data_IF_642684952763
#
_entry.id   IF_642684952763
#
_cell.length_a   1.000
_cell.length_b   1.000
_cell.length_c   1.000
_cell.angle_alpha   90.00
_cell.angle_beta   90.00
_cell.angle_gamma   90.00
#
_symmetry.space_group_name_H-M   'P 1'
#
loop_
_entity.id
_entity.type
_entity.pdbx_description
1 polymer ?
#
# COMPACT_ATOMS: atom_id res chain seq x y z
N UNK A 1 15.87 2.62 -12.78
CA UNK A 1 16.71 3.08 -12.78
C UNK A 1 17.96 2.53 -11.93
N UNK A 2 19.16 2.14 -12.21
CA UNK A 2 20.20 2.31 -11.64
C UNK A 2 20.92 3.21 -10.79
N UNK A 3 20.88 3.48 -9.98
CA UNK A 3 21.95 4.73 -8.64
C UNK A 3 22.86 3.74 -7.85
N UNK A 4 23.85 4.24 -7.87
CA UNK A 4 24.97 3.75 -7.35
C UNK A 4 25.01 1.86 -7.19
N UNK A 5 24.67 1.09 -8.14
CA UNK A 5 24.84 -0.21 -8.44
C UNK A 5 23.45 -0.96 -8.18
N UNK A 6 22.19 -0.23 -7.11
CA UNK A 6 20.64 -0.83 -7.08
C UNK A 6 20.41 -0.40 -8.28
N UNK A 7 19.20 -1.22 -8.49
CA UNK A 7 18.28 -1.00 -9.35
C UNK A 7 16.96 -0.76 -8.70
N UNK A 8 16.21 0.09 -9.10
CA UNK A 8 15.17 1.16 -8.47
C UNK A 8 14.19 0.80 -9.49
N UNK A 9 12.81 0.57 -9.16
CA UNK A 9 11.79 0.46 -9.61
C UNK A 9 10.57 1.66 -9.00
N UNK A 10 9.66 2.15 -9.86
CA UNK A 10 8.54 2.87 -9.67
C UNK A 10 7.61 1.99 -8.83
N UNK A 11 6.89 2.46 -7.41
CA UNK A 11 6.06 1.66 -7.06
C UNK A 11 4.79 1.32 -7.76
N UNK A 12 4.64 -0.03 -7.99
CA UNK A 12 3.28 -0.51 -8.55
C UNK A 12 2.24 -0.45 -7.12
N UNK A 13 2.28 -0.33 -5.93
CA UNK A 13 1.65 -0.10 -4.75
C UNK A 13 2.32 0.43 -3.82
N UNK A 14 1.66 0.53 -2.59
CA UNK A 14 2.34 1.16 -1.12
C UNK A 14 2.69 0.10 -0.07
N UNK A 15 1.87 -1.29 -0.21
CA UNK A 15 2.05 -2.30 0.74
C UNK A 15 3.12 -2.69 1.14
N UNK A 16 4.40 -3.02 0.28
CA UNK A 16 5.98 -3.02 1.39
C UNK A 16 6.39 -1.90 1.84
N UNK A 17 5.91 -0.79 1.53
CA UNK A 17 6.43 0.57 2.26
C UNK A 17 5.47 0.80 3.53
N UNK A 18 4.54 0.48 3.60
CA UNK A 18 3.55 0.35 4.79
C UNK A 18 4.07 -0.56 6.13
N UNK A 19 4.90 -2.17 5.45
CA UNK A 19 4.96 -3.04 6.00
C UNK A 19 6.39 -2.64 6.81
N UNK A 20 7.31 -1.81 5.59
CA UNK A 20 9.01 -1.62 6.50
C UNK A 20 8.56 -0.17 7.62
N UNK A 21 7.29 0.49 7.51
CA UNK A 21 7.11 1.23 8.70
C UNK A 21 6.64 0.97 9.30
N UNK A 22 6.13 -0.41 9.68
CA UNK A 22 5.21 -0.89 10.45
C UNK A 22 6.55 -2.08 11.17
N UNK A 23 7.46 -2.65 10.47
CA UNK A 23 9.12 -3.02 11.01
C UNK A 23 9.57 -2.31 11.74
N UNK A 24 9.60 -0.93 11.40
CA UNK A 24 10.90 0.02 11.59
C UNK A 24 11.01 0.27 13.41
N UNK A 25 9.51 -0.45 14.36
CA UNK A 25 9.73 -0.10 15.86
C UNK A 25 9.37 -1.57 16.35
N UNK A 26 9.51 -2.02 17.76
CA UNK A 26 8.70 -2.95 18.17
C UNK A 26 7.27 -2.49 18.41
N UNK A 27 6.60 -3.61 18.07
CA UNK A 27 5.09 -3.33 18.31
C UNK A 27 4.61 -4.55 19.85
N UNK A 28 3.46 -4.12 20.85
CA UNK A 28 2.90 -4.99 21.62
C UNK A 28 1.89 -5.00 20.64
N UNK A 29 1.55 -6.45 21.39
CA UNK A 29 -0.61 -6.87 21.05
C UNK A 29 -1.30 -5.94 21.38
N UNK A 30 -0.59 -5.01 22.15
CA UNK A 30 -1.57 -4.33 22.87
C UNK A 30 -1.73 -2.67 22.09
N UNK A 31 -0.94 -2.26 21.20
CA UNK A 31 -0.55 -1.33 20.01
C UNK A 31 -1.31 -1.41 18.81
N UNK A 32 -1.86 -2.81 18.85
CA UNK A 32 -2.95 -3.18 17.82
C UNK A 32 -4.22 -2.92 18.29
N UNK A 33 -5.18 -2.85 16.89
CA UNK A 33 -4.77 -2.23 15.79
C UNK A 33 -4.04 -1.00 15.06
N UNK A 34 -3.15 -1.16 14.27
CA UNK A 34 -2.32 -0.10 13.65
C UNK A 34 -3.46 0.23 12.19
N UNK A 35 -3.44 1.60 11.91
CA UNK A 35 -3.86 2.02 10.64
C UNK A 35 -2.62 2.81 10.08
N UNK A 36 -2.49 2.85 8.72
CA UNK A 36 -1.88 3.39 7.97
C UNK A 36 -2.28 3.69 6.76
N UNK A 37 -2.44 5.35 6.28
CA UNK A 37 -3.42 5.83 5.41
C UNK A 37 -2.17 6.33 4.71
N UNK A 38 -2.32 6.40 3.20
CA UNK A 38 -1.71 7.51 1.81
C UNK A 38 -2.15 7.57 0.86
N UNK A 39 -2.38 8.94 0.51
CA UNK A 39 -3.10 9.09 -0.81
C UNK A 39 -1.64 9.10 -1.63
N UNK A 40 -1.12 7.63 -1.93
CA UNK A 40 0.21 7.38 -2.52
C UNK A 40 0.24 7.34 -3.77
N UNK A 41 0.96 7.84 -4.80
CA UNK A 41 0.81 7.93 -6.34
C UNK A 41 1.51 6.23 -7.00
N UNK A 42 0.84 5.47 -7.81
CA UNK A 42 1.62 4.07 -7.93
C UNK A 42 1.45 4.19 -9.45
N UNK A 43 2.27 3.53 -9.96
CA UNK A 43 2.95 3.25 -11.64
C UNK A 43 2.58 2.07 -11.79
N UNK A 44 1.98 1.79 -12.89
CA UNK A 44 1.85 0.12 -13.17
C UNK A 44 1.84 0.64 -14.52
N UNK A 45 2.80 -1.00 -15.56
CA UNK A 45 3.11 -0.66 -16.43
C UNK A 45 1.88 -1.43 -17.59
N UNK A 46 0.79 -0.76 -17.46
CA UNK A 46 -0.51 -1.31 -18.38
C UNK A 46 -0.30 -1.42 -19.90
N UNK A 47 -0.34 -2.47 -20.46
CA UNK A 47 -0.67 -2.16 -21.81
C UNK A 47 -1.35 -1.57 -22.56
N UNK A 48 -0.79 -0.91 -23.82
CA UNK A 48 -0.70 0.32 -24.45
C UNK A 48 -2.73 -0.03 -24.76
N UNK A 49 -2.70 -0.91 -25.67
CA UNK A 49 -4.35 -1.24 -26.14
C UNK A 49 -5.20 -1.37 -24.61
N UNK A 50 -4.94 -1.47 -23.65
CA UNK A 50 -5.88 -1.06 -22.34
C UNK A 50 -6.05 -0.01 -21.78
N UNK A 51 -5.68 0.92 -22.03
CA UNK A 51 -5.91 2.25 -21.40
C UNK A 51 -6.64 3.00 -21.55
N UNK A 52 -7.96 3.54 -21.05
CA UNK A 52 -9.03 4.11 -20.92
C UNK A 52 -9.51 5.18 -20.26
N UNK A 53 -8.73 6.54 -20.84
CA UNK A 53 -9.84 7.98 -20.37
C UNK A 53 -9.14 7.85 -18.58
N UNK A 54 -9.50 8.26 -17.77
CA UNK A 54 -9.10 7.94 -16.26
C UNK A 54 -9.54 6.79 -15.74
N UNK A 55 -10.27 5.80 -16.22
CA UNK A 55 -10.84 4.63 -15.55
C UNK A 55 -9.66 3.79 -15.66
N UNK A 56 -8.67 3.56 -16.75
CA UNK A 56 -7.36 2.86 -16.65
C UNK A 56 -5.84 3.45 -17.05
N UNK A 57 -5.30 4.09 -16.09
CA UNK A 57 -4.07 4.86 -16.86
C UNK A 57 -3.20 3.92 -15.77
N UNK A 58 -1.51 4.20 -16.20
CA UNK A 58 -0.33 3.63 -16.09
C UNK A 58 0.33 4.59 -14.25
N UNK A 59 -0.36 5.76 -14.16
CA UNK A 59 -0.06 6.46 -13.23
C UNK A 59 -1.17 7.20 -12.16
N UNK A 60 -1.30 6.64 -11.31
CA UNK A 60 -2.79 7.06 -10.20
C UNK A 60 -2.56 7.31 -9.01
N UNK A 61 -3.26 8.08 -8.05
CA UNK A 61 -3.20 8.47 -6.42
C UNK A 61 -4.29 7.52 -5.89
N UNK A 62 -3.77 6.51 -5.05
CA UNK A 62 -5.13 5.79 -4.09
C UNK A 62 -5.03 6.35 -3.16
N UNK A 63 -6.42 6.30 -2.66
CA UNK A 63 -6.44 6.41 -1.04
C UNK A 63 -6.32 5.18 -0.59
N UNK A 64 -5.08 4.65 -0.32
CA UNK A 64 -4.60 3.12 0.17
C UNK A 64 -4.57 3.30 1.88
N UNK A 65 -4.84 2.53 2.08
CA UNK A 65 -4.49 1.85 3.74
C UNK A 65 -4.66 0.50 3.98
N UNK A 66 -4.03 0.54 5.43
CA UNK A 66 -3.11 -0.78 5.78
C UNK A 66 -3.33 -1.08 6.85
N UNK A 67 -3.87 -1.64 7.49
CA UNK A 67 -4.62 -2.44 8.59
C UNK A 67 -3.39 -3.31 8.89
N UNK A 68 -2.99 -3.03 10.03
CA UNK A 68 -2.32 -4.30 10.87
C UNK A 68 -3.26 -4.65 12.03
N UNK A 69 -3.92 -5.90 11.88
CA UNK A 69 -4.71 -6.09 13.29
C UNK A 69 -4.52 -7.57 13.78
N UNK A 70 -4.63 -7.96 14.60
CA UNK A 70 -4.91 -9.20 15.29
C UNK A 70 -5.69 -10.35 14.83
N UNK A 71 -6.02 -11.64 14.70
CA UNK A 71 -6.50 -12.68 13.85
C UNK A 71 -7.89 -12.37 14.85
N UNK A 72 -8.37 -12.34 15.99
CA UNK A 72 -9.43 -12.29 16.67
C UNK A 72 -10.04 -10.57 16.30
N UNK A 73 -9.58 -9.71 15.91
CA UNK A 73 -9.79 -8.31 15.37
C UNK A 73 -10.98 -8.15 14.24
N UNK A 74 -9.70 -9.11 13.21
CA UNK A 74 -10.30 -8.99 11.84
C UNK A 74 -11.83 -8.93 11.34
N UNK A 75 -12.48 -9.33 11.89
CA UNK A 75 -14.14 -9.80 11.49
C UNK A 75 -14.34 -7.97 11.92
N UNK A 76 -14.34 -7.78 13.09
CA UNK A 76 -14.57 -6.28 13.67
C UNK A 76 -14.11 -5.29 12.96
N UNK A 77 -12.96 -5.20 12.46
CA UNK A 77 -11.95 -4.46 11.67
C UNK A 77 -12.46 -4.35 10.46
N UNK A 78 -13.15 -5.72 9.81
CA UNK A 78 -13.69 -5.35 7.92
C UNK A 78 -14.89 -4.68 8.15
N UNK A 79 -15.64 -4.88 8.93
CA UNK A 79 -16.87 -4.42 9.81
C UNK A 79 -16.94 -2.94 9.64
N UNK A 80 -15.62 -2.21 9.97
CA UNK A 80 -15.51 -0.76 10.56
C UNK A 80 -15.14 -0.25 8.85
N UNK A 81 -14.81 -0.88 8.00
CA UNK A 81 -14.04 -0.38 6.43
C UNK A 81 -15.49 -0.74 5.37
N UNK A 82 -16.41 -1.42 5.86
CA UNK A 82 -17.44 -1.64 4.94
C UNK A 82 -18.38 -0.42 4.96
#
# INVERSE_FOLDING_TARGET
MEIEGVEYELKPMNCPFHIMIFRESVKSYRDLPIRLSELGTVYRYERSGTLHGLMRVRGFTQDDAHLFCRPEDLATEIEKVL
#
